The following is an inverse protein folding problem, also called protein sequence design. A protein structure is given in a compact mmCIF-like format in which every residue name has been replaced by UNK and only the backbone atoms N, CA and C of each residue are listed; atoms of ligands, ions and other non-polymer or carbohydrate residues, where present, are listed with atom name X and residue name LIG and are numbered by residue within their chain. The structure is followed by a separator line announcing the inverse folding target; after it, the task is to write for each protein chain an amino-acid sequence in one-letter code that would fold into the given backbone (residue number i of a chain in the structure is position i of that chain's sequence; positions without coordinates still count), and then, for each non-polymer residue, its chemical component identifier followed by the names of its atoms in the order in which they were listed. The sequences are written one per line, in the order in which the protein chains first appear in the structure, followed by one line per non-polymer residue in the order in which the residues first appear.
data_IF_224925223156
#
_entry.id   IF_224925223156
#
_cell.length_a   1.000
_cell.length_b   1.000
_cell.length_c   1.000
_cell.angle_alpha   90.00
_cell.angle_beta   90.00
_cell.angle_gamma   90.00
#
_symmetry.space_group_name_H-M   'P 1'
#
loop_
_entity.id
_entity.type
_entity.pdbx_description
1 polymer ?
#
# COMPACT_ATOMS: atom_id res chain seq x y z
N UNK A 1 4.91 -2.65 -2.18
CA UNK A 1 5.33 -2.61 -3.51
C UNK A 1 5.80 -3.27 -3.89
N UNK A 2 6.89 -3.75 -3.76
CA UNK A 2 7.41 -4.72 -4.70
C UNK A 2 6.84 -6.11 -5.59
N UNK A 3 5.53 -6.60 -4.59
CA UNK A 3 5.29 -7.51 -5.82
C UNK A 3 4.12 -6.68 -7.01
N UNK A 4 3.83 -5.47 -7.05
CA UNK A 4 3.37 -4.96 -8.12
C UNK A 4 4.15 -4.50 -9.06
N UNK A 5 5.25 -4.31 -8.69
CA UNK A 5 6.51 -4.00 -9.50
C UNK A 5 7.05 -4.64 -10.49
N UNK A 6 7.26 -6.24 -9.58
CA UNK A 6 7.36 -7.57 -10.19
C UNK A 6 6.63 -8.39 -10.63
N UNK A 7 5.36 -8.61 -10.23
CA UNK A 7 4.35 -9.33 -10.71
C UNK A 7 4.07 -10.70 -9.87
N UNK A 8 4.51 -10.76 -8.93
CA UNK A 8 4.95 -11.50 -8.14
C UNK A 8 4.22 -11.36 -6.94
N UNK A 9 2.92 -12.10 -6.95
CA UNK A 9 2.39 -12.22 -5.73
C UNK A 9 1.88 -13.89 -5.24
N UNK A 10 2.25 -13.82 -4.42
CA UNK A 10 1.85 -15.44 -3.93
C UNK A 10 0.53 -15.74 -2.72
N UNK A 11 0.45 -17.05 -3.31
CA UNK A 11 -0.60 -17.47 -3.08
C UNK A 11 -1.59 -17.27 -1.31
N UNK A 12 -0.30 -17.46 -0.75
CA UNK A 12 -0.26 -16.89 0.67
C UNK A 12 0.28 -15.68 0.76
N UNK A 13 -0.49 -14.43 1.09
CA UNK A 13 -0.02 -13.31 1.51
C UNK A 13 1.11 -13.27 2.90
N UNK A 14 1.39 -13.72 3.41
CA UNK A 14 2.15 -13.79 4.72
C UNK A 14 3.53 -13.77 4.26
N UNK A 15 3.71 -14.60 3.06
CA UNK A 15 5.01 -14.70 2.65
C UNK A 15 6.21 -13.23 2.69
N UNK A 16 7.26 -14.08 3.29
CA UNK A 16 8.20 -12.53 3.25
C UNK A 16 9.17 -12.36 2.47
N UNK A 17 8.79 -11.82 1.16
CA UNK A 17 9.13 -11.91 0.23
C UNK A 17 9.85 -10.57 -0.43
N UNK A 18 9.47 -9.46 0.23
CA UNK A 18 10.04 -7.86 0.52
C UNK A 18 10.44 -7.73 2.23
N UNK A 19 12.24 -7.33 2.31
CA UNK A 19 12.71 -7.18 3.34
C UNK A 19 12.70 -5.65 3.51
N UNK A 20 11.72 -5.48 4.57
CA UNK A 20 11.32 -3.14 5.33
C UNK A 20 12.02 -3.87 6.00
N UNK A 21 13.21 -3.08 5.82
CA UNK A 21 13.95 -2.61 7.69
C UNK A 21 14.22 -1.16 7.46
N UNK A 22 14.41 -0.95 8.97
CA UNK A 22 14.76 0.63 9.00
C UNK A 22 15.84 0.56 8.32
N UNK A 23 15.12 2.22 7.68
CA UNK A 23 16.61 3.07 6.52
C UNK A 23 16.92 1.43 5.43
N UNK A 24 16.69 0.37 4.88
CA UNK A 24 16.97 -0.53 4.58
C UNK A 24 16.41 0.22 2.85
N UNK A 25 17.57 -0.33 2.05
CA UNK A 25 17.46 0.34 0.23
C UNK A 25 16.95 -0.98 -0.50
N UNK A 26 16.27 -1.00 -1.43
CA UNK A 26 15.96 -1.71 -2.60
C UNK A 26 15.62 -1.32 -3.87
N UNK A 27 16.60 -1.84 -4.57
CA UNK A 27 16.58 -1.32 -5.80
C UNK A 27 15.60 -2.09 -6.73
N UNK A 28 14.80 -1.33 -7.93
CA UNK A 28 14.07 -2.12 -8.68
C UNK A 28 14.21 -1.55 -10.03
N UNK A 29 15.03 -2.27 -11.23
CA UNK A 29 15.23 -2.24 -12.60
C UNK A 29 13.87 -2.59 -13.66
N UNK A 30 13.95 -1.49 -14.17
CA UNK A 30 13.29 -1.46 -15.09
C UNK A 30 12.78 -2.56 -16.03
N UNK A 31 12.10 -3.80 -16.45
CA UNK A 31 12.20 -4.60 -17.93
C UNK A 31 12.28 -3.95 -18.76
N UNK A 32 13.60 -4.38 -19.56
CA UNK A 32 13.28 -4.22 -21.45
C UNK A 32 11.42 -4.76 -21.81
N UNK A 33 11.49 -3.22 -22.47
CA UNK A 33 10.04 -3.40 -23.41
C UNK A 33 9.85 -4.83 -24.75
N UNK A 34 9.29 -5.89 -23.91
CA UNK A 34 9.09 -7.14 -24.57
C UNK A 34 8.31 -7.98 -23.51
N UNK A 35 8.54 -7.89 -22.17
CA UNK A 35 8.70 -9.09 -21.57
C UNK A 35 7.48 -9.10 -21.01
N UNK A 36 6.16 -9.12 -21.66
CA UNK A 36 5.08 -8.80 -21.15
C UNK A 36 4.44 -10.57 -21.45
N UNK A 37 3.90 -10.92 -20.23
CA UNK A 37 2.80 -12.51 -20.76
C UNK A 37 1.76 -11.67 -21.28
N UNK A 38 1.30 -11.96 -22.22
CA UNK A 38 -0.41 -11.52 -22.76
C UNK A 38 -1.51 -12.07 -21.63
N UNK A 39 -1.44 -11.73 -20.37
CA UNK A 39 -2.52 -11.77 -19.92
C UNK A 39 -3.98 -10.68 -19.51
N UNK A 40 -4.69 -11.20 -20.04
CA UNK A 40 -6.36 -10.15 -20.38
C UNK A 40 -6.51 -9.12 -18.65
N UNK A 41 -6.50 -7.98 -19.33
CA UNK A 41 -6.86 -7.13 -18.31
C UNK A 41 -8.10 -7.33 -17.41
N UNK A 42 -8.22 -7.53 -16.03
CA UNK A 42 -9.65 -7.45 -15.64
C UNK A 42 -10.32 -6.21 -15.31
N UNK A 43 -11.41 -6.47 -15.31
CA UNK A 43 -12.47 -5.02 -15.06
C UNK A 43 -12.96 -4.83 -13.83
N UNK A 44 -12.54 -3.91 -12.81
CA UNK A 44 -12.94 -4.02 -11.74
C UNK A 44 -14.77 -2.76 -12.27
N UNK A 45 -15.29 -2.49 -11.56
CA UNK A 45 -16.76 -1.75 -11.71
C UNK A 45 -16.31 -0.02 -11.79
N UNK A 46 -16.05 0.37 -13.35
CA UNK A 46 -15.54 1.58 -14.01
C UNK A 46 -14.55 1.40 -14.57
N UNK A 47 -13.28 0.48 -14.46
CA UNK A 47 -11.91 1.14 -14.55
C UNK A 47 -11.50 -0.75 -14.89
N UNK A 48 -10.54 -0.28 -16.00
CA UNK A 48 -9.57 -1.73 -16.16
C UNK A 48 -8.86 -1.70 -15.89
N UNK A 49 -7.93 -2.76 -14.46
CA UNK A 49 -7.19 -2.76 -14.35
C UNK A 49 -5.98 -3.74 -15.13
N UNK A 50 -4.77 -3.64 -14.97
CA UNK A 50 -4.05 -3.93 -16.16
C UNK A 50 -3.63 -5.24 -15.21
N UNK A 51 -3.59 -6.47 -16.49
CA UNK A 51 -2.60 -7.63 -15.33
C UNK A 51 -1.29 -7.49 -15.26
N UNK A 52 -1.21 -7.20 -13.94
CA UNK A 52 0.18 -6.98 -13.26
C UNK A 52 0.67 -8.28 -12.97
N UNK A 53 -0.74 -9.26 -12.29
CA UNK A 53 0.12 -10.17 -11.59
C UNK A 53 0.96 -11.29 -12.61
N UNK A 54 1.03 -12.67 -12.31
CA UNK A 54 2.19 -13.96 -12.81
C UNK A 54 2.99 -13.28 -13.78
N UNK A 55 4.16 -12.28 -12.88
CA UNK A 55 5.51 -11.80 -13.46
C UNK A 55 5.22 -10.53 -13.80
N UNK A 56 3.79 -10.30 -14.66
CA UNK A 56 3.70 -9.13 -15.50
C UNK A 56 4.52 -8.09 -15.06
N UNK A 57 3.67 -7.85 -13.77
CA UNK A 57 4.18 -6.15 -12.97
C UNK A 57 4.10 -5.24 -13.78
N UNK A 58 3.44 -3.80 -12.61
CA UNK A 58 3.19 -2.84 -13.46
C UNK A 58 4.01 -2.00 -14.61
N UNK A 59 3.35 -1.83 -15.79
CA UNK A 59 3.71 -0.96 -16.79
C UNK A 59 4.78 -1.60 -17.33
N UNK A 60 4.85 -3.56 -17.40
CA UNK A 60 5.66 -3.97 -18.06
C UNK A 60 6.82 -4.74 -17.15
N UNK A 61 6.35 -4.41 -15.77
CA UNK A 61 7.16 -5.17 -14.70
C UNK A 61 8.43 -4.69 -14.38
N UNK A 62 9.90 -4.78 -13.51
CA UNK A 62 10.55 -4.57 -12.76
C UNK A 62 10.89 -5.67 -12.40
N UNK A 63 12.69 -5.66 -11.83
CA UNK A 63 13.25 -6.75 -10.85
C UNK A 63 13.91 -6.14 -10.32
N UNK A 64 13.43 -7.03 -8.69
CA UNK A 64 14.42 -6.55 -7.10
C UNK A 64 15.90 -6.83 -7.78
N UNK A 65 16.76 -5.80 -7.72
CA UNK A 65 17.91 -6.59 -8.16
C UNK A 65 18.78 -6.24 -6.58
N UNK A 66 18.12 -5.69 -6.01
CA UNK A 66 18.53 -5.36 -3.96
C UNK A 66 17.15 -5.75 -3.23
N UNK A 67 17.40 -6.56 -2.63
CA UNK A 67 15.88 -6.47 -1.67
C UNK A 67 16.69 -5.87 0.00
N UNK A 68 16.47 -4.79 0.59
CA UNK A 68 16.69 -4.56 2.04
C UNK A 68 18.08 -4.48 2.27
N UNK A 69 18.65 -4.17 1.53
CA UNK A 69 20.30 -3.87 1.86
C UNK A 69 20.39 -2.91 3.33
N UNK A 70 20.72 -2.81 4.12
CA UNK A 70 21.73 -2.40 5.00
C UNK A 70 22.86 -2.39 5.31
N UNK A 71 23.65 -2.79 4.46
CA UNK A 71 25.28 -2.89 5.05
C UNK A 71 25.80 -1.37 4.72
N UNK A 72 25.74 -0.55 4.79
CA UNK A 72 25.84 0.58 4.92
C UNK A 72 25.55 1.38 6.03
N UNK A 73 24.71 0.58 6.64
CA UNK A 73 24.54 0.99 8.52
C UNK A 73 25.31 0.53 9.26
N UNK A 74 25.84 0.76 10.49
CA UNK A 74 26.39 0.26 11.61
C UNK A 74 25.51 -0.58 12.35
N UNK A 75 24.79 -0.26 12.11
CA UNK A 75 24.09 -1.72 12.92
C UNK A 75 23.42 -2.77 12.51
N UNK A 76 23.18 -2.43 10.92
CA UNK A 76 22.27 -3.30 10.53
C UNK A 76 21.20 -3.05 10.16
N UNK A 77 20.53 -4.49 9.67
CA UNK A 77 19.15 -4.81 9.30
C UNK A 77 18.28 -4.30 10.80
N UNK A 78 17.12 -3.95 11.10
CA UNK A 78 16.27 -3.65 12.35
C UNK A 78 14.79 -3.13 12.18
N UNK A 79 14.42 -3.69 13.15
CA UNK A 79 12.36 -3.33 13.17
C UNK A 79 12.04 -3.67 11.24
N UNK A 80 12.87 -5.00 11.19
CA UNK A 80 11.56 -5.19 10.09
C UNK A 80 10.19 -5.47 9.96
N UNK A 81 9.38 -5.43 8.72
CA UNK A 81 8.34 -5.50 8.58
C UNK A 81 7.65 -6.10 7.48
N UNK A 82 6.65 -7.04 7.39
CA UNK A 82 5.95 -7.77 6.62
C UNK A 82 4.45 -7.67 6.68
N UNK A 83 3.83 -8.41 5.72
CA UNK A 83 2.64 -8.72 5.64
C UNK A 83 2.33 -10.01 6.87
N UNK A 84 1.71 -10.14 7.72
CA UNK A 84 1.43 -11.31 8.47
C UNK A 84 0.28 -12.01 7.68
N UNK A 85 -0.74 -11.43 7.01
CA UNK A 85 -1.64 -12.33 6.17
C UNK A 85 -3.19 -12.17 6.76
N UNK A 86 -2.93 -11.52 8.44
CA UNK A 86 -4.29 -11.81 9.31
C UNK A 86 -5.11 -9.99 9.41
N UNK A 87 -4.39 -9.03 8.80
CA UNK A 87 -5.40 -7.84 8.53
C UNK A 87 -6.19 -7.89 8.09
N UNK A 88 -7.28 -7.30 9.30
CA UNK A 88 -8.75 -7.28 8.79
C UNK A 88 -8.65 -5.93 8.58
N UNK A 89 -8.82 -4.69 7.62
CA UNK A 89 -9.31 -3.89 7.67
C UNK A 89 -10.56 -3.15 7.68
N UNK A 90 -11.51 -4.81 7.81
CA UNK A 90 -13.02 -4.30 7.90
C UNK A 90 -13.38 -4.12 9.36
N UNK A 91 -12.38 -4.75 10.50
CA UNK A 91 -12.63 -4.60 12.04
C UNK A 91 -12.23 -3.46 12.60
N UNK A 92 -11.94 -2.30 11.67
CA UNK A 92 -11.76 -0.96 11.96
C UNK A 92 -12.80 -0.22 12.64
N UNK A 93 -13.26 0.14 13.42
CA UNK A 93 -14.64 0.90 13.62
C UNK A 93 -14.19 2.00 12.28
N UNK A 94 -15.38 2.50 11.37
CA UNK A 94 -15.51 3.34 10.55
C UNK A 94 -15.18 4.87 11.47
N UNK A 95 -14.36 5.63 10.91
CA UNK A 95 -14.25 6.85 11.29
C UNK A 95 -15.68 7.40 11.58
N UNK A 96 -15.81 7.35 12.95
CA UNK A 96 -17.47 8.74 13.16
C UNK A 96 -17.06 10.17 13.07
N UNK A 97 -17.32 10.44 12.14
CA UNK A 97 -17.62 12.10 12.78
C UNK A 97 -17.99 12.18 14.04
N UNK A 98 -16.59 12.70 14.72
CA UNK A 98 -17.48 13.10 15.76
C UNK A 98 -18.32 14.41 15.73
N UNK A 99 -18.78 13.85 16.07
CA UNK A 99 -20.21 14.91 16.62
C UNK A 99 -19.74 15.80 17.69
N UNK A 100 -19.48 17.00 17.57
CA UNK A 100 -19.06 18.00 18.60
C UNK A 100 -20.32 18.17 18.87
N UNK A 101 -20.63 17.99 20.19
CA UNK A 101 -21.55 18.00 21.33
C UNK A 101 -21.35 18.97 22.21
N UNK A 102 -21.05 20.39 21.60
CA UNK A 102 -21.42 21.29 22.22
C UNK A 102 -22.36 21.84 22.57
N UNK A 103 -22.68 21.74 23.96
CA UNK A 103 -23.79 22.14 24.47
C UNK A 103 -23.94 23.75 24.34
N UNK A 104 -24.55 24.69 23.71
CA UNK A 104 -24.30 26.04 23.71
C UNK A 104 -25.84 26.47 23.24
N UNK A 105 -26.48 26.48 24.27
CA UNK A 105 -28.00 26.67 25.49
C UNK A 105 -27.18 27.98 26.45
N UNK A 106 -26.81 29.15 25.64
CA UNK A 106 -27.65 30.30 26.54
C UNK A 106 -26.20 31.74 26.03
N UNK A 107 -27.28 32.27 25.89
CA UNK A 107 -27.19 33.82 25.29
C UNK A 107 -29.02 34.44 25.17
N UNK A 108 -29.68 34.95 25.58
CA UNK A 108 -30.90 35.63 25.00
C UNK A 108 -30.76 37.16 24.52
N UNK A 109 -30.75 36.61 22.79
CA UNK A 109 -30.66 37.77 21.98
C UNK A 109 -31.80 39.16 22.36
N UNK A 110 -31.58 39.76 23.09
CA UNK A 110 -32.67 41.31 22.83
C UNK A 110 -33.06 41.85 21.96
N UNK A 111 -34.26 41.44 21.78
CA UNK A 111 -34.96 42.43 20.18
C UNK A 111 -34.59 43.85 20.20
N UNK A 112 -33.70 44.86 20.22
CA UNK A 112 -33.88 46.16 19.13
C UNK A 112 -34.97 45.97 18.06
N UNK A 113 -35.90 46.55 18.42
CA UNK A 113 -37.18 47.17 17.06
C UNK A 113 -36.22 48.35 16.61
N UNK A 114 -36.30 47.96 14.95
CA UNK A 114 -36.43 49.73 14.72
C UNK A 114 -37.64 50.62 14.40
#
# INVERSE_FOLDING_TARGET
MGRALTGNMPEDSSTDDFKVYTAGMSTFKRRALGSRSRDESSTAPGRVVPSWRGGNGVRGGWDCVVNGECRYLSNGAERGWHFHGEEDFNSMPSSGVVEDSGSRDDIPRVATKL
#
